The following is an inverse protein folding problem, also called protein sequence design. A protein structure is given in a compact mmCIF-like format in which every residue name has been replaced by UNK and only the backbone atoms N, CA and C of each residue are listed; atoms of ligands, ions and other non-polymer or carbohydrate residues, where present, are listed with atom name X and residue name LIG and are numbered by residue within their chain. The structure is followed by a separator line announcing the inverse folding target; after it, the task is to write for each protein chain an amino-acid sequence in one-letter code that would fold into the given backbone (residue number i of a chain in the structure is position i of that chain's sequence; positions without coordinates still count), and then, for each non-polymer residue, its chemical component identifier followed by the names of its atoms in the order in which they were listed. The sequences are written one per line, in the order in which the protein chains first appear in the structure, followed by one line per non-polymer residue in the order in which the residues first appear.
data_IF_203223446672
#
_entry.id   IF_203223446672
#
_cell.length_a   1.000
_cell.length_b   1.000
_cell.length_c   1.000
_cell.angle_alpha   90.00
_cell.angle_beta   90.00
_cell.angle_gamma   90.00
#
_symmetry.space_group_name_H-M   'P 1'
#
loop_
_entity.id
_entity.type
_entity.pdbx_description
1 polymer ?
#
# COMPACT_ATOMS: atom_id res chain seq x y z
N UNK A 1 61.92 -39.33 14.54
CA UNK A 1 60.16 -39.25 14.61
C UNK A 1 59.75 -37.93 13.59
N UNK A 2 59.19 -38.68 12.04
CA UNK A 2 58.86 -38.19 10.87
C UNK A 2 57.56 -37.47 11.38
N UNK A 3 57.09 -36.38 11.73
CA UNK A 3 56.09 -36.08 11.65
C UNK A 3 55.85 -34.94 10.57
N UNK A 4 54.99 -35.92 9.53
CA UNK A 4 54.23 -34.57 8.42
C UNK A 4 53.20 -34.03 8.92
N UNK A 5 52.96 -32.77 9.02
CA UNK A 5 51.96 -32.70 9.40
C UNK A 5 51.64 -31.26 8.30
N UNK A 6 50.44 -31.70 8.01
CA UNK A 6 48.96 -31.27 7.55
C UNK A 6 49.64 -29.78 6.39
N UNK A 7 48.66 -29.65 4.96
CA UNK A 7 48.55 -29.57 4.07
C UNK A 7 47.29 -28.22 4.59
N UNK A 8 48.04 -26.74 4.95
CA UNK A 8 46.69 -25.85 5.13
C UNK A 8 45.83 -25.87 3.54
N UNK A 9 44.90 -26.31 3.09
CA UNK A 9 44.16 -26.01 2.41
C UNK A 9 43.08 -25.03 2.69
N UNK A 10 43.47 -23.57 2.58
CA UNK A 10 42.56 -22.10 2.74
C UNK A 10 41.48 -21.91 1.51
N UNK A 11 40.23 -22.95 1.91
CA UNK A 11 39.42 -22.04 0.94
C UNK A 11 39.02 -21.26 1.27
N UNK A 12 38.67 -19.66 0.83
CA UNK A 12 38.66 -18.90 0.15
C UNK A 12 37.08 -19.11 -0.13
N UNK A 13 35.70 -19.38 1.17
CA UNK A 13 34.51 -19.35 0.27
C UNK A 13 34.37 -17.54 0.71
N UNK A 14 34.23 -17.08 -0.75
CA UNK A 14 33.69 -15.60 -0.78
C UNK A 14 31.87 -16.01 -0.90
N UNK A 15 32.17 -16.10 0.43
CA UNK A 15 30.42 -15.78 0.25
C UNK A 15 30.23 -14.39 0.13
N UNK A 16 29.39 -14.47 -1.34
CA UNK A 16 28.96 -13.13 -1.79
C UNK A 16 27.63 -13.44 -1.22
N UNK A 17 27.19 -12.87 -0.11
CA UNK A 17 26.12 -11.95 0.41
C UNK A 17 25.96 -11.01 -0.29
N UNK A 18 25.07 -11.43 -1.31
CA UNK A 18 24.53 -10.68 -1.83
C UNK A 18 22.91 -9.13 -1.49
N UNK A 19 24.26 -8.64 -1.01
CA UNK A 19 23.53 -7.15 -0.77
C UNK A 19 22.68 -6.84 -2.14
N UNK A 20 21.77 -7.43 -2.12
CA UNK A 20 20.63 -6.98 -3.39
C UNK A 20 19.97 -5.08 -2.18
N UNK A 21 21.25 -4.78 -3.52
CA UNK A 21 20.91 -3.26 -3.82
C UNK A 21 19.50 -2.90 -3.79
N UNK A 22 18.45 -2.61 -3.39
CA UNK A 22 17.21 -2.57 -3.50
C UNK A 22 16.85 -0.80 -4.25
N UNK A 23 17.47 -1.14 -5.52
CA UNK A 23 17.28 0.01 -6.29
C UNK A 23 16.26 0.33 -7.29
N UNK A 24 15.75 1.10 -6.32
CA UNK A 24 14.12 1.67 -7.07
C UNK A 24 14.39 2.10 -8.46
N UNK A 25 13.20 2.24 -9.22
CA UNK A 25 12.82 2.96 -10.82
C UNK A 25 12.39 3.92 -11.16
N UNK A 26 12.23 4.68 -12.35
CA UNK A 26 10.73 5.05 -13.00
C UNK A 26 10.20 4.27 -13.69
N UNK A 27 8.71 3.79 -13.38
CA UNK A 27 8.25 2.85 -14.82
C UNK A 27 7.10 3.93 -15.54
N UNK A 28 7.58 3.28 -16.69
CA UNK A 28 7.04 4.03 -17.53
C UNK A 28 5.17 3.87 -17.59
N UNK A 29 4.81 4.59 -17.57
CA UNK A 29 3.06 4.77 -17.80
C UNK A 29 2.29 3.88 -18.83
N UNK A 30 3.22 3.57 -20.12
CA UNK A 30 2.36 2.44 -21.24
C UNK A 30 3.90 1.07 -20.25
N UNK A 31 4.46 0.82 -20.12
CA UNK A 31 4.77 -0.27 -19.09
C UNK A 31 4.38 -0.83 -17.85
N UNK A 32 3.38 0.19 -17.09
CA UNK A 32 3.05 -0.31 -15.97
C UNK A 32 1.01 -0.28 -16.99
N UNK A 33 0.89 0.02 -17.62
CA UNK A 33 -0.75 -0.03 -18.35
C UNK A 33 -0.71 -1.70 -18.95
N UNK A 34 0.55 -1.96 -19.13
CA UNK A 34 0.96 -3.36 -20.15
C UNK A 34 0.62 -4.68 -18.76
N UNK A 35 1.42 -4.48 -17.75
CA UNK A 35 1.56 -5.42 -17.05
C UNK A 35 -0.08 -5.76 -16.14
N UNK A 36 -0.42 -3.85 -15.95
CA UNK A 36 -1.73 -4.33 -15.17
C UNK A 36 -2.96 -5.16 -16.00
N UNK A 37 -2.66 -4.72 -16.97
CA UNK A 37 -3.73 -5.39 -18.49
C UNK A 37 -3.70 -6.44 -18.50
N UNK A 38 -2.49 -7.17 -18.41
CA UNK A 38 -1.91 -8.95 -18.35
C UNK A 38 -2.95 -9.55 -17.20
N UNK A 39 -3.21 -8.69 -16.04
CA UNK A 39 -3.17 -9.55 -14.71
C UNK A 39 -5.10 -9.08 -14.33
N UNK A 40 -5.33 -7.94 -15.45
CA UNK A 40 -6.70 -7.81 -14.73
C UNK A 40 -7.82 -8.17 -16.23
N UNK A 41 -7.11 -8.75 -17.07
CA UNK A 41 -7.93 -9.48 -18.08
C UNK A 41 -8.40 -10.57 -17.38
N UNK A 42 -7.09 -11.34 -16.54
CA UNK A 42 -7.87 -12.99 -15.72
C UNK A 42 -9.35 -12.61 -14.47
N UNK A 43 -9.22 -11.59 -13.91
CA UNK A 43 -10.00 -11.20 -13.03
C UNK A 43 -11.58 -11.73 -13.41
N UNK A 44 -12.27 -12.40 -12.71
CA UNK A 44 -13.75 -13.32 -13.06
C UNK A 44 -14.55 -12.06 -13.83
N UNK A 45 -15.42 -12.45 -14.84
CA UNK A 45 -16.25 -11.60 -15.65
C UNK A 45 -17.66 -11.22 -14.01
N UNK A 46 -18.03 -11.61 -13.47
CA UNK A 46 -18.64 -11.40 -12.40
C UNK A 46 -18.14 -9.98 -11.90
N UNK A 47 -16.97 -9.57 -12.19
CA UNK A 47 -16.27 -8.48 -12.00
C UNK A 47 -17.14 -7.42 -12.68
N UNK A 48 -17.29 -7.53 -14.32
CA UNK A 48 -17.19 -6.68 -14.96
C UNK A 48 -18.68 -6.08 -15.14
N UNK A 49 -19.56 -6.85 -14.63
CA UNK A 49 -21.12 -6.56 -13.85
C UNK A 49 -21.64 -5.27 -13.63
N UNK A 50 -20.59 -4.47 -13.18
CA UNK A 50 -20.36 -3.34 -12.59
C UNK A 50 -20.38 -1.79 -13.68
N UNK A 51 -20.17 -2.48 -15.08
CA UNK A 51 -19.88 -1.60 -16.26
C UNK A 51 -19.12 -0.94 -16.69
N UNK A 52 -17.73 -1.06 -15.05
CA UNK A 52 -16.92 -0.29 -15.87
C UNK A 52 -15.81 -1.33 -16.46
N UNK A 53 -15.31 -0.89 -17.96
CA UNK A 53 -14.24 -1.95 -18.39
C UNK A 53 -12.95 -1.78 -17.77
N UNK A 54 -12.50 -3.32 -18.41
CA UNK A 54 -11.45 -3.56 -17.72
C UNK A 54 -9.99 -2.50 -18.14
N UNK A 55 -9.95 -2.11 -19.14
CA UNK A 55 -8.75 -0.88 -19.53
C UNK A 55 -9.49 0.29 -18.73
N UNK A 56 -10.24 0.68 -18.64
CA UNK A 56 -10.66 1.36 -17.59
C UNK A 56 -10.18 1.89 -16.06
N UNK A 57 -10.47 0.60 -15.54
CA UNK A 57 -9.93 0.67 -14.15
C UNK A 57 -8.50 0.17 -14.38
N UNK A 58 -7.53 -0.67 -15.70
CA UNK A 58 -6.52 -0.25 -16.16
C UNK A 58 -5.57 1.86 -15.65
N UNK A 59 -6.47 2.37 -16.89
CA UNK A 59 -6.46 3.43 -16.54
C UNK A 59 -6.51 4.42 -14.95
N UNK A 60 -7.65 3.85 -14.28
CA UNK A 60 -7.90 5.08 -12.85
C UNK A 60 -6.37 3.95 -12.29
N UNK A 61 -6.06 3.11 -11.95
CA UNK A 61 -4.85 2.49 -11.06
C UNK A 61 -3.18 3.01 -11.60
N UNK A 62 -3.29 3.28 -12.97
CA UNK A 62 -1.94 3.93 -13.76
C UNK A 62 -1.92 5.61 -13.39
N UNK A 63 -2.88 6.25 -13.18
CA UNK A 63 -3.58 7.34 -12.87
C UNK A 63 -3.01 7.69 -11.34
N UNK A 64 -3.99 6.71 -10.73
CA UNK A 64 -3.07 6.56 -9.15
C UNK A 64 -1.22 6.72 -9.02
N UNK A 65 -1.02 5.84 -9.46
CA UNK A 65 0.49 5.52 -9.51
C UNK A 65 0.93 6.56 -10.25
N UNK A 66 0.95 7.57 -11.23
CA UNK A 66 1.37 8.91 -11.94
C UNK A 66 0.82 9.69 -10.61
N UNK A 67 -0.02 10.34 -9.69
CA UNK A 67 -0.27 10.71 -9.02
C UNK A 67 0.50 10.99 -7.32
N UNK A 68 0.43 9.61 -7.25
CA UNK A 68 1.00 9.04 -5.55
C UNK A 68 2.35 8.84 -5.78
N UNK A 69 3.17 8.55 -6.69
CA UNK A 69 4.57 8.30 -6.72
C UNK A 69 5.36 8.92 -7.95
N UNK A 70 4.86 9.33 -9.01
CA UNK A 70 5.03 10.11 -10.60
C UNK A 70 5.87 8.70 -11.15
N UNK A 71 5.42 7.63 -10.61
CA UNK A 71 5.84 6.15 -11.57
C UNK A 71 6.94 5.76 -10.96
N UNK A 72 7.84 6.19 -9.33
CA UNK A 72 9.18 5.85 -8.69
C UNK A 72 8.66 4.76 -8.03
N UNK A 73 9.42 3.67 -8.07
CA UNK A 73 8.81 2.36 -7.12
C UNK A 73 9.51 2.80 -5.41
N UNK A 74 10.95 3.44 -5.47
CA UNK A 74 11.74 3.51 -4.18
C UNK A 74 11.14 4.88 -3.39
N UNK A 75 9.57 5.64 -3.56
CA UNK A 75 9.54 6.68 -2.88
C UNK A 75 8.80 5.96 -1.55
N UNK A 76 9.17 6.27 -0.95
CA UNK A 76 8.67 6.51 0.69
C UNK A 76 7.68 8.06 1.15
N UNK A 77 6.48 7.93 1.33
CA UNK A 77 6.14 9.05 2.55
C UNK A 77 5.69 8.65 3.39
N UNK A 78 5.70 10.02 4.42
CA UNK A 78 5.37 9.85 6.04
C UNK A 78 3.96 10.66 5.57
N UNK A 79 3.32 9.87 6.74
CA UNK A 79 1.55 11.02 6.84
C UNK A 79 1.44 11.04 8.15
N UNK A 80 1.80 11.90 8.60
CA UNK A 80 0.93 12.23 10.14
C UNK A 80 -0.31 12.60 10.47
N UNK A 81 -1.08 11.75 11.21
CA UNK A 81 -2.05 11.77 11.75
C UNK A 81 -2.51 13.27 12.30
N UNK A 82 -3.45 14.17 11.53
CA UNK A 82 -3.63 15.38 11.83
C UNK A 82 -4.16 15.45 13.02
N UNK A 83 -3.85 16.35 14.28
CA UNK A 83 -4.61 16.76 15.30
C UNK A 83 -5.89 17.60 15.11
N UNK A 84 -7.19 17.05 14.75
CA UNK A 84 -8.43 18.14 15.46
C UNK A 84 -8.53 19.50 15.94
N UNK A 85 -7.66 20.25 15.95
CA UNK A 85 -8.01 21.55 16.41
C UNK A 85 -9.02 21.83 16.22
N UNK A 86 -10.07 21.56 17.62
CA UNK A 86 -11.48 21.74 18.17
C UNK A 86 -11.29 23.22 18.40
N UNK A 87 -11.44 24.23 17.52
CA UNK A 87 -11.03 25.67 17.61
C UNK A 87 -12.43 26.10 18.79
N UNK A 88 -11.76 26.90 19.69
CA UNK A 88 -13.02 27.89 20.33
C UNK A 88 -14.13 28.42 20.32
N UNK A 89 -14.69 27.75 20.54
CA UNK A 89 -16.09 28.98 20.38
C UNK A 89 -16.88 28.74 21.45
N UNK A 90 -17.02 30.27 22.46
CA UNK A 90 -17.41 30.25 23.75
C UNK A 90 -18.90 30.53 23.32
N UNK A 91 -19.86 30.36 24.44
CA UNK A 91 -21.59 30.43 24.65
C UNK A 91 -22.09 29.85 25.96
N UNK A 92 -22.56 30.54 26.73
CA UNK A 92 -23.54 30.15 28.06
C UNK A 92 -23.70 29.17 28.56
N UNK A 93 -23.83 28.89 29.67
CA UNK A 93 -24.69 27.83 30.77
C UNK A 93 -26.24 28.88 30.60
N UNK A 94 -27.43 28.10 31.04
CA UNK A 94 -27.31 27.32 32.54
C UNK A 94 -28.60 26.31 32.40
N UNK A 95 -29.30 25.90 33.31
CA UNK A 95 -28.66 24.10 34.56
C UNK A 95 -30.14 23.22 34.52
N UNK A 96 -29.92 21.97 33.91
CA UNK A 96 -30.69 20.94 34.86
C UNK A 96 -30.04 19.52 34.95
N UNK A 97 -29.94 19.13 36.18
CA UNK A 97 -29.16 18.23 36.62
C UNK A 97 -29.76 16.78 36.24
N UNK A 98 -28.45 15.94 36.22
CA UNK A 98 -28.36 14.24 36.65
C UNK A 98 -26.98 13.83 36.75
N UNK A 99 -26.78 13.33 38.33
CA UNK A 99 -25.67 12.77 38.74
C UNK A 99 -25.53 11.41 37.98
N UNK A 100 -24.32 10.94 37.08
CA UNK A 100 -24.06 9.48 36.84
C UNK A 100 -22.44 9.31 37.19
N UNK A 101 -22.17 8.83 38.39
CA UNK A 101 -20.91 7.99 38.79
C UNK A 101 -20.46 7.00 37.88
N UNK A 102 -19.57 7.65 36.76
CA UNK A 102 -18.50 6.34 35.62
C UNK A 102 -17.66 6.47 36.65
N UNK A 103 -16.98 5.54 37.45
CA UNK A 103 -15.65 5.03 37.63
C UNK A 103 -14.63 5.12 36.71
N UNK A 104 -13.72 5.97 36.91
CA UNK A 104 -12.35 6.01 35.95
C UNK A 104 -11.55 4.51 36.06
N UNK A 105 -11.70 4.18 35.18
CA UNK A 105 -10.96 3.10 34.27
C UNK A 105 -10.34 3.71 32.80
N UNK A 106 -9.35 4.68 33.16
CA UNK A 106 -8.56 4.88 32.27
C UNK A 106 -7.85 3.52 32.05
N UNK A 107 -8.33 3.40 30.29
CA UNK A 107 -7.04 2.22 29.66
C UNK A 107 -7.00 2.94 28.56
N UNK A 108 -6.29 4.16 29.09
CA UNK A 108 -5.28 5.23 27.54
C UNK A 108 -4.47 3.88 26.94
N UNK A 109 -5.27 3.18 25.75
CA UNK A 109 -4.22 2.69 24.82
C UNK A 109 -3.54 3.68 24.25
N UNK A 110 -2.60 3.85 24.45
CA UNK A 110 -1.70 4.86 23.38
C UNK A 110 -2.20 5.09 22.21
N UNK A 111 -3.07 6.08 21.68
CA UNK A 111 -3.19 6.32 20.16
C UNK A 111 -1.63 6.44 20.26
N UNK A 112 -0.75 6.21 19.57
CA UNK A 112 -0.53 6.50 18.48
C UNK A 112 -0.90 7.11 17.63
N UNK A 113 -0.58 8.54 17.69
CA UNK A 113 -0.83 9.47 16.34
C UNK A 113 0.32 9.08 15.10
N UNK A 114 0.25 7.99 14.74
CA UNK A 114 1.03 7.16 14.18
C UNK A 114 1.10 7.80 13.08
N UNK A 115 2.15 7.89 12.46
CA UNK A 115 3.00 8.40 11.70
C UNK A 115 2.90 7.28 10.44
N UNK A 116 1.86 7.19 9.59
CA UNK A 116 2.08 6.10 8.46
C UNK A 116 2.97 6.08 7.58
N UNK A 117 3.53 5.05 7.11
CA UNK A 117 4.62 5.27 5.90
C UNK A 117 3.79 4.71 5.06
N UNK A 118 4.00 5.15 3.49
CA UNK A 118 3.40 5.13 2.36
C UNK A 118 4.76 4.59 1.49
N UNK A 119 4.25 3.13 0.79
CA UNK A 119 5.44 2.83 0.06
C UNK A 119 5.04 2.41 -1.23
N UNK A 120 6.68 2.61 -1.73
CA UNK A 120 6.08 2.05 -3.78
C UNK A 120 5.26 2.81 -4.65
N UNK A 121 5.00 2.09 -5.77
CA UNK A 121 4.68 2.54 -6.90
C UNK A 121 2.95 3.10 -6.66
N UNK A 122 2.16 2.38 -5.71
CA UNK A 122 1.61 2.51 -5.50
C UNK A 122 0.58 3.12 -4.51
N UNK A 123 1.72 3.71 -3.26
CA UNK A 123 1.94 4.07 -1.98
C UNK A 123 1.05 3.04 -0.76
N UNK A 124 1.36 1.96 -0.67
CA UNK A 124 0.59 1.22 -0.02
C UNK A 124 1.09 1.52 1.57
N UNK A 125 0.25 1.56 2.56
CA UNK A 125 0.32 2.15 3.93
C UNK A 125 1.00 0.56 4.53
N UNK A 126 2.51 0.84 5.19
CA UNK A 126 2.13 0.14 6.29
C UNK A 126 1.31 0.75 7.57
N UNK A 127 0.95 0.10 8.69
CA UNK A 127 0.94 -1.63 9.07
C UNK A 127 -0.01 -2.52 8.08
N UNK A 128 -0.73 -1.67 7.55
CA UNK A 128 -1.74 -2.36 6.50
C UNK A 128 -1.78 -3.56 5.40
N UNK A 129 -0.63 -3.05 4.63
CA UNK A 129 -0.76 -3.67 3.09
C UNK A 129 0.72 -4.93 3.19
N UNK A 130 1.51 -3.89 3.86
CA UNK A 130 2.74 -4.52 4.41
C UNK A 130 3.53 -4.86 5.39
N UNK A 131 4.47 -5.55 6.10
CA UNK A 131 4.98 -5.48 7.65
C UNK A 131 6.42 -4.62 7.19
N UNK A 132 6.69 -3.60 7.93
CA UNK A 132 8.12 -2.96 8.76
C UNK A 132 8.79 -3.76 9.74
N UNK A 133 7.86 -5.00 9.83
CA UNK A 133 9.17 -6.17 11.16
C UNK A 133 9.19 -5.49 12.55
N UNK A 134 7.64 -4.50 12.66
CA UNK A 134 7.64 -3.77 13.91
C UNK A 134 6.90 -4.19 14.90
N UNK A 135 5.75 -5.09 14.36
CA UNK A 135 4.42 -5.46 14.87
C UNK A 135 3.53 -6.48 14.74
N UNK A 136 2.78 -7.05 15.00
CA UNK A 136 1.66 -7.86 14.51
C UNK A 136 1.09 -6.76 13.90
N UNK A 137 0.86 -7.00 12.20
CA UNK A 137 0.00 -6.33 10.99
C UNK A 137 -0.98 -6.62 10.53
N UNK A 138 -1.96 -6.00 9.94
CA UNK A 138 -2.68 -7.11 9.17
C UNK A 138 -2.09 -7.35 8.00
N UNK A 139 -1.03 -7.08 7.37
CA UNK A 139 -0.22 -7.09 6.59
C UNK A 139 -1.16 -7.54 5.21
N UNK A 140 -2.01 -7.41 4.41
CA UNK A 140 -2.98 -8.03 3.66
C UNK A 140 -2.12 -8.47 2.50
N UNK A 141 -1.00 -8.08 2.39
CA UNK A 141 -0.41 -8.32 1.06
C UNK A 141 0.78 -9.63 1.18
N UNK A 142 0.59 -10.12 2.83
CA UNK A 142 1.90 -10.87 3.32
C UNK A 142 3.13 -10.88 2.78
N UNK A 143 3.67 -9.75 2.83
CA UNK A 143 4.67 -9.31 2.33
C UNK A 143 5.65 -7.80 3.24
N UNK A 144 6.77 -8.02 3.00
CA UNK A 144 7.75 -6.52 3.23
C UNK A 144 7.77 -5.57 2.40
N UNK A 145 7.95 -4.54 3.16
CA UNK A 145 7.65 -3.63 2.95
C UNK A 145 8.82 -2.79 1.89
N UNK A 146 9.97 -3.69 2.17
CA UNK A 146 10.74 -3.58 1.29
C UNK A 146 10.92 -3.89 -0.36
N UNK A 147 9.92 -4.61 -0.37
CA UNK A 147 9.66 -5.27 -1.77
C UNK A 147 8.55 -4.18 -2.61
N UNK A 148 7.97 -3.53 -1.75
CA UNK A 148 7.54 -2.30 -2.90
C UNK A 148 8.34 -1.26 -3.25
N UNK A 149 9.59 -1.32 -2.80
CA UNK A 149 10.64 -0.12 -2.87
C UNK A 149 11.78 -0.69 -3.76
N UNK A 150 11.72 -2.12 -4.13
CA UNK A 150 12.57 -2.32 -5.39
C UNK A 150 12.77 -1.96 -6.52
N UNK A 151 12.98 -2.60 -7.79
CA UNK A 151 13.05 -2.61 -9.12
C UNK A 151 11.53 -3.79 -9.79
N UNK A 152 11.68 -4.36 -9.04
CA UNK A 152 10.30 -5.58 -9.43
C UNK A 152 9.12 -5.29 -8.72
N UNK A 153 8.01 -4.50 -9.96
CA UNK A 153 6.84 -4.17 -9.72
C UNK A 153 5.61 -5.49 -9.45
N UNK A 154 5.99 -6.42 -9.26
CA UNK A 154 5.33 -7.73 -9.78
C UNK A 154 4.74 -8.14 -8.46
N UNK A 155 5.20 -7.50 -7.33
CA UNK A 155 4.83 -8.04 -5.82
C UNK A 155 4.06 -6.61 -5.71
N UNK A 156 4.32 -5.62 -6.20
CA UNK A 156 3.21 -4.29 -6.13
C UNK A 156 2.39 -4.22 -6.68
N UNK A 157 2.00 -5.01 -8.40
CA UNK A 157 0.94 -4.79 -8.91
C UNK A 157 0.32 -6.29 -8.11
N UNK A 158 0.14 -7.68 -7.76
CA UNK A 158 -0.43 -8.52 -7.10
C UNK A 158 -1.15 -8.17 -5.85
N UNK A 159 -0.25 -7.21 -4.96
CA UNK A 159 -1.06 -6.53 -4.31
C UNK A 159 -1.89 -5.79 -4.09
N UNK A 160 -1.74 -5.03 -5.66
CA UNK A 160 -3.32 -3.97 -5.65
C UNK A 160 -4.34 -5.14 -6.37
N UNK A 161 -4.15 -5.82 -6.92
CA UNK A 161 -5.13 -7.34 -7.55
C UNK A 161 -5.71 -7.94 -6.57
N UNK A 162 -4.80 -8.10 -5.62
CA UNK A 162 -5.45 -8.84 -4.65
C UNK A 162 -6.48 -7.96 -3.52
N UNK A 163 -6.10 -6.16 -3.39
CA UNK A 163 -7.45 -5.53 -2.69
C UNK A 163 -8.54 -5.78 -3.81
N UNK A 164 -8.19 -5.39 -5.24
CA UNK A 164 -9.39 -5.16 -5.84
C UNK A 164 -10.28 -6.60 -5.83
N UNK A 165 -9.57 -7.95 -5.91
CA UNK A 165 -10.44 -9.00 -5.92
C UNK A 165 -11.34 -9.43 -4.56
N UNK A 166 -10.17 -8.83 -3.55
CA UNK A 166 -10.96 -8.82 -2.46
C UNK A 166 -12.36 -8.12 -1.74
N UNK A 167 -12.36 -6.81 -2.59
CA UNK A 167 -13.29 -5.77 -2.93
C UNK A 167 -14.27 -6.16 -4.05
N UNK A 168 -13.99 -7.12 -5.03
CA UNK A 168 -14.89 -7.50 -5.92
C UNK A 168 -16.20 -8.58 -5.28
N UNK A 169 -15.20 -9.11 -4.79
CA UNK A 169 -15.37 -10.58 -4.46
C UNK A 169 -16.43 -10.90 -2.63
N UNK A 170 -16.33 -10.14 -1.97
CA UNK A 170 -16.44 -9.44 -0.80
C UNK A 170 -17.09 -8.46 -0.16
N UNK A 171 -16.70 -7.29 -1.19
CA UNK A 171 -16.61 -5.75 -0.61
C UNK A 171 -17.46 -5.75 0.76
N UNK A 172 -18.48 -4.92 1.19
CA UNK A 172 -18.68 -4.84 2.16
C UNK A 172 -18.63 -5.51 3.38
N UNK A 173 -18.46 -6.95 2.72
CA UNK A 173 -18.15 -7.73 3.60
C UNK A 173 -17.28 -8.34 4.05
N UNK A 174 -16.15 -7.54 3.38
CA UNK A 174 -14.26 -7.64 4.05
C UNK A 174 -14.52 -7.33 5.56
N UNK A 175 -13.32 -8.33 6.40
CA UNK A 175 -12.89 -8.13 7.42
C UNK A 175 -12.28 -6.79 7.52
N UNK A 176 -11.68 -6.45 6.48
CA UNK A 176 -10.91 -4.95 6.41
C UNK A 176 -11.54 -3.84 5.66
N UNK A 177 -12.50 -4.40 5.57
CA UNK A 177 -13.66 -2.87 5.06
C UNK A 177 -13.51 -1.38 5.21
N UNK A 178 -13.18 -1.19 6.15
CA UNK A 178 -12.74 -0.06 6.44
C UNK A 178 -11.34 0.24 6.15
N UNK A 179 -10.50 -0.30 6.05
CA UNK A 179 -9.15 0.02 5.07
C UNK A 179 -8.97 0.07 4.06
N UNK A 180 -9.51 -1.26 3.58
CA UNK A 180 -10.11 -1.34 2.20
C UNK A 180 -10.32 -0.23 1.40
N UNK A 181 -11.52 0.22 2.15
CA UNK A 181 -12.13 1.60 1.73
C UNK A 181 -11.57 3.12 1.44
N UNK A 182 -10.87 2.97 2.53
CA UNK A 182 -10.00 4.56 2.49
C UNK A 182 -8.81 4.16 1.19
N UNK A 183 -8.03 3.12 1.26
CA UNK A 183 -6.94 2.97 -0.03
C UNK A 183 -7.86 2.34 -0.69
N UNK A 184 -9.30 2.60 -1.52
CA UNK A 184 -9.98 2.59 -2.91
C UNK A 184 -10.37 4.17 -2.85
N UNK A 185 -10.67 5.16 -2.21
CA UNK A 185 -10.37 6.32 -1.89
C UNK A 185 -9.43 7.33 -2.41
N UNK A 186 -8.16 6.48 -1.95
CA UNK A 186 -6.47 6.90 -1.88
C UNK A 186 -5.93 6.63 -3.49
N UNK A 187 -6.55 5.41 -4.15
CA UNK A 187 -6.28 4.73 -5.62
C UNK A 187 -7.11 5.26 -6.46
N UNK A 188 -8.55 5.55 -5.82
CA UNK A 188 -9.74 6.29 -7.06
C UNK A 188 -9.97 8.10 -6.72
N UNK A 189 -8.89 8.46 -6.30
CA UNK A 189 -8.73 9.75 -6.39
C UNK A 189 -9.57 10.76 -6.94
N UNK A 190 -10.73 11.45 -6.77
CA UNK A 190 -11.33 12.44 -7.60
C UNK A 190 -10.52 12.83 -9.04
N UNK A 191 -9.76 13.04 -8.96
CA UNK A 191 -8.61 13.25 -10.25
C UNK A 191 -8.78 12.24 -11.52
N UNK A 192 -8.82 11.20 -10.73
CA UNK A 192 -7.84 9.87 -11.33
C UNK A 192 -9.90 8.97 -11.62
N UNK A 193 -10.84 9.87 -10.62
CA UNK A 193 -12.12 9.31 -11.38
C UNK A 193 -12.69 9.46 -12.84
N UNK A 194 -12.13 10.73 -13.51
CA UNK A 194 -12.55 11.17 -14.76
C UNK A 194 -11.68 10.55 -15.70
N UNK A 195 -10.77 9.69 -15.67
CA UNK A 195 -10.22 9.22 -16.59
C UNK A 195 -10.64 7.96 -17.44
N UNK A 196 -10.60 8.37 -18.18
CA UNK A 196 -10.76 7.38 -19.56
C UNK A 196 -9.42 6.57 -20.53
N UNK A 197 -9.63 5.08 -20.73
CA UNK A 197 -8.29 4.65 -21.15
C UNK A 197 -8.23 5.18 -22.52
N UNK A 198 -8.73 5.62 -23.31
CA UNK A 198 -8.59 6.10 -24.76
C UNK A 198 -8.37 7.38 -24.69
N UNK A 199 -8.42 8.14 -23.98
CA UNK A 199 -7.70 9.28 -23.72
C UNK A 199 -6.51 9.62 -23.40
N UNK A 200 -6.54 8.59 -22.01
CA UNK A 200 -4.96 8.70 -21.06
C UNK A 200 -3.91 7.84 -21.46
N UNK A 201 -4.11 6.44 -22.07
CA UNK A 201 -3.62 5.92 -22.67
C UNK A 201 -2.93 6.24 -24.56
N UNK A 202 -3.17 7.20 -24.84
CA UNK A 202 -3.75 7.79 -26.79
C UNK A 202 -2.06 7.52 -26.92
N UNK A 203 -0.84 7.91 -26.14
CA UNK A 203 0.24 7.77 -26.34
C UNK A 203 1.12 6.51 -26.01
N UNK A 204 0.53 5.54 -25.83
CA UNK A 204 0.80 3.98 -24.99
C UNK A 204 0.68 3.41 -26.81
N UNK A 205 1.40 3.19 -27.90
CA UNK A 205 1.38 2.67 -28.83
C UNK A 205 1.45 1.40 -28.53
#
# INVERSE_FOLDING_TARGET
MFGVSMRALVVFALGVLGFSLAEGRVVTKCELRQRLFQVIATLPQSAQQSGLKADDIVAKIVCHAEQGSNFTTSLITQVAAEKGQHGAVASTEPPHARNRRHSNQGQSSGENDGVWAMYGLFQLSSPQFCSSGENATPNICQTSCSNFIDDDITDDISCVLKILTDLLENGFRSEHWNELKKMIKVMFQEKCRAVQAKEYFAACQ
#
